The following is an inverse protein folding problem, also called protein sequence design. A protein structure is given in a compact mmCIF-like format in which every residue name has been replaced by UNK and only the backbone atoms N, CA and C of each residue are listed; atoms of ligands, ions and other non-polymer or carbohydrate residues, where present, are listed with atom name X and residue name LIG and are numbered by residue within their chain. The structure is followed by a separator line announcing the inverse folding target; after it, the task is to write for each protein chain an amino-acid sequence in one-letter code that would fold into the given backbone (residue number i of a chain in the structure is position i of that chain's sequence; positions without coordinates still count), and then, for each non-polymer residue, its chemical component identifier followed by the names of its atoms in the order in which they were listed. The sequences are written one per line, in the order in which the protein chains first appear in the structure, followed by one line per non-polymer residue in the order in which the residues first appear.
data_IF_390283154121
#
_entry.id   IF_390283154121
#
_cell.length_a   1.000
_cell.length_b   1.000
_cell.length_c   1.000
_cell.angle_alpha   90.00
_cell.angle_beta   90.00
_cell.angle_gamma   90.00
#
_symmetry.space_group_name_H-M   'P 1'
#
loop_
_entity.id
_entity.type
_entity.pdbx_description
1 polymer ?
#
# COMPACT_ATOMS: atom_id res chain seq x y z
N UNK A 1 30.79 35.56 -70.42
CA UNK A 1 29.41 35.05 -69.52
C UNK A 1 30.10 33.91 -69.62
N UNK A 2 29.68 32.90 -68.18
CA UNK A 2 30.22 32.50 -67.66
C UNK A 2 31.18 32.50 -66.77
N UNK A 3 30.97 32.28 -65.46
CA UNK A 3 30.96 30.78 -64.09
C UNK A 3 31.12 31.46 -63.07
N UNK A 4 30.21 31.19 -62.14
CA UNK A 4 30.45 31.38 -60.60
C UNK A 4 29.45 30.20 -59.72
N UNK A 5 29.37 29.06 -59.96
CA UNK A 5 28.50 29.14 -58.59
C UNK A 5 28.84 27.50 -58.30
N UNK A 6 29.52 27.57 -56.83
CA UNK A 6 29.78 26.18 -56.44
C UNK A 6 30.32 25.84 -55.20
N UNK A 7 29.98 26.19 -54.17
CA UNK A 7 30.78 25.64 -52.97
C UNK A 7 30.12 26.07 -51.91
N UNK A 8 29.03 25.10 -51.59
CA UNK A 8 28.44 24.98 -50.53
C UNK A 8 27.35 24.38 -49.94
N UNK A 9 27.73 22.79 -50.59
CA UNK A 9 27.21 21.09 -50.43
C UNK A 9 27.83 20.29 -49.51
N UNK A 10 29.27 20.41 -49.34
CA UNK A 10 29.90 19.86 -48.10
C UNK A 10 30.04 19.91 -46.85
N UNK A 11 29.47 20.52 -46.56
CA UNK A 11 29.63 20.77 -44.64
C UNK A 11 28.51 20.16 -43.83
N UNK A 12 27.35 20.12 -44.50
CA UNK A 12 26.17 18.93 -43.88
C UNK A 12 26.33 17.82 -44.02
N UNK A 13 27.10 17.15 -44.72
CA UNK A 13 27.11 15.67 -44.97
C UNK A 13 28.25 15.22 -43.51
N UNK A 14 29.18 15.51 -43.41
CA UNK A 14 29.92 15.27 -42.02
C UNK A 14 29.81 15.57 -40.93
N UNK A 15 28.62 16.54 -40.51
CA UNK A 15 28.00 16.32 -39.44
C UNK A 15 26.74 15.48 -38.62
N UNK A 16 26.44 14.92 -39.86
CA UNK A 16 25.39 13.93 -39.94
C UNK A 16 26.36 12.53 -39.37
N UNK A 17 27.20 12.18 -40.03
CA UNK A 17 27.75 10.77 -39.83
C UNK A 17 28.92 10.91 -38.30
N UNK A 18 28.72 12.01 -37.79
CA UNK A 18 29.50 12.59 -36.42
C UNK A 18 28.76 12.10 -34.99
N UNK A 19 27.55 12.39 -35.57
CA UNK A 19 26.79 12.45 -34.17
C UNK A 19 25.77 10.72 -34.28
N UNK A 20 26.09 9.85 -35.26
CA UNK A 20 25.45 8.81 -35.32
C UNK A 20 26.86 7.73 -34.44
N UNK A 21 27.46 8.15 -34.64
CA UNK A 21 28.98 7.68 -34.39
C UNK A 21 28.87 8.11 -32.23
N UNK A 22 28.57 9.12 -32.06
CA UNK A 22 28.71 9.86 -30.83
C UNK A 22 27.81 8.94 -30.34
N UNK A 23 26.65 8.92 -30.67
CA UNK A 23 25.24 8.76 -29.72
C UNK A 23 25.03 6.90 -29.98
N UNK A 24 25.69 6.52 -30.72
CA UNK A 24 25.86 4.80 -30.51
C UNK A 24 27.14 4.14 -30.02
N UNK A 25 28.06 5.18 -29.78
CA UNK A 25 29.47 4.71 -28.72
C UNK A 25 28.72 5.29 -27.24
N UNK A 26 27.77 6.46 -26.99
CA UNK A 26 27.34 6.57 -25.54
C UNK A 26 26.51 5.24 -25.27
N UNK A 27 25.58 4.79 -25.94
CA UNK A 27 24.60 3.67 -25.49
C UNK A 27 25.30 2.80 -25.57
N UNK A 28 26.35 1.89 -26.19
CA UNK A 28 26.93 0.93 -25.80
C UNK A 28 27.76 0.72 -24.65
N UNK A 29 28.75 1.53 -24.59
CA UNK A 29 29.07 2.12 -23.56
C UNK A 29 28.71 2.43 -22.05
N UNK A 30 27.66 3.06 -22.05
CA UNK A 30 27.35 3.66 -20.60
C UNK A 30 25.74 3.00 -20.51
N UNK A 31 25.12 3.08 -21.24
CA UNK A 31 23.53 2.45 -21.17
C UNK A 31 23.23 0.89 -21.75
N UNK A 32 24.37 -0.11 -22.42
CA UNK A 32 24.24 -1.41 -22.30
C UNK A 32 24.24 -1.88 -20.97
N UNK A 33 25.56 -1.34 -20.48
CA UNK A 33 25.88 -1.88 -19.34
C UNK A 33 25.12 -2.03 -17.94
N UNK A 34 23.69 -0.89 -17.94
CA UNK A 34 22.85 -0.52 -16.94
C UNK A 34 22.34 -1.87 -18.09
N UNK A 35 21.58 -2.31 -18.61
CA UNK A 35 20.73 -3.17 -19.07
C UNK A 35 21.39 -4.34 -19.17
N UNK A 36 22.33 -4.95 -19.23
CA UNK A 36 22.71 -5.93 -18.62
C UNK A 36 23.30 -6.76 -17.53
N UNK A 37 23.59 -5.28 -16.80
CA UNK A 37 23.66 -5.74 -15.09
C UNK A 37 22.50 -6.62 -14.54
N UNK A 38 23.00 -7.42 -13.92
CA UNK A 38 22.22 -7.83 -12.69
C UNK A 38 21.53 -7.46 -11.30
N UNK A 39 22.27 -5.94 -11.74
CA UNK A 39 21.92 -4.95 -10.52
C UNK A 39 20.23 -3.90 -10.65
N UNK A 40 19.28 -4.75 -9.97
CA UNK A 40 17.90 -3.36 -10.30
C UNK A 40 17.70 -2.24 -10.79
N UNK A 41 17.35 -1.52 -11.55
CA UNK A 41 17.24 -0.12 -11.53
C UNK A 41 17.08 0.67 -10.67
N UNK A 42 17.03 2.51 -11.20
CA UNK A 42 16.62 2.63 -10.05
C UNK A 42 14.99 3.31 -9.94
N UNK A 43 14.06 2.48 -11.30
CA UNK A 43 12.91 2.23 -11.32
C UNK A 43 12.01 1.13 -10.34
N UNK A 44 12.92 0.59 -9.65
CA UNK A 44 12.57 -0.32 -8.74
C UNK A 44 12.45 0.29 -7.41
N UNK A 45 12.90 1.18 -7.19
CA UNK A 45 12.50 1.53 -5.91
C UNK A 45 11.07 2.33 -5.74
N UNK A 46 10.60 2.62 -7.07
CA UNK A 46 9.04 2.60 -6.88
C UNK A 46 7.90 1.67 -6.83
N UNK A 47 9.00 0.54 -7.64
CA UNK A 47 7.98 -0.01 -8.75
C UNK A 47 8.48 -1.88 -7.77
N UNK A 48 7.65 -2.29 -7.16
CA UNK A 48 8.26 -3.31 -6.16
C UNK A 48 8.25 -4.58 -7.53
N UNK A 49 7.36 -4.78 -8.51
CA UNK A 49 7.54 -5.51 -9.39
C UNK A 49 6.85 -4.83 -10.50
N UNK A 50 7.38 -5.77 -11.56
CA UNK A 50 6.58 -5.19 -13.53
C UNK A 50 7.56 -4.24 -14.04
N UNK A 51 8.29 -2.88 -13.15
CA UNK A 51 8.68 -2.37 -14.04
C UNK A 51 9.97 -2.09 -13.70
N UNK A 52 11.20 -2.58 -14.60
CA UNK A 52 12.87 -1.82 -14.41
C UNK A 52 12.93 -1.13 -15.62
N UNK A 53 13.93 -0.06 -15.89
CA UNK A 53 14.50 1.05 -16.95
C UNK A 53 15.16 -0.04 -18.07
N UNK A 54 15.24 -1.34 -17.85
CA UNK A 54 15.70 -2.08 -18.84
C UNK A 54 14.56 -2.70 -20.30
N UNK A 55 13.24 -2.53 -19.44
CA UNK A 55 11.86 -2.73 -20.42
C UNK A 55 12.01 -2.12 -21.18
N UNK A 56 12.53 -0.44 -21.35
CA UNK A 56 12.14 0.61 -22.25
C UNK A 56 13.60 0.15 -23.61
N UNK A 57 14.65 -0.46 -23.03
CA UNK A 57 15.66 -0.54 -23.56
C UNK A 57 15.84 -1.98 -24.89
N UNK A 58 16.15 -1.03 -25.75
CA UNK A 58 15.82 -2.19 -26.99
C UNK A 58 17.81 -2.93 -27.66
N UNK A 59 17.95 -3.79 -28.07
CA UNK A 59 19.07 -4.13 -28.15
C UNK A 59 20.38 -2.57 -29.14
N UNK A 60 19.54 -2.17 -29.83
CA UNK A 60 20.42 -0.79 -30.61
C UNK A 60 19.59 0.44 -30.09
N UNK A 61 20.63 1.19 -30.16
CA UNK A 61 20.99 3.01 -29.62
C UNK A 61 19.30 3.31 -30.40
N UNK A 62 19.16 3.24 -31.43
CA UNK A 62 18.58 3.62 -32.36
C UNK A 62 17.17 3.31 -32.39
N UNK A 63 16.77 1.76 -32.21
CA UNK A 63 15.72 1.22 -31.46
C UNK A 63 14.77 1.77 -30.29
N UNK A 64 15.94 1.63 -29.64
CA UNK A 64 15.44 2.42 -28.21
C UNK A 64 15.10 4.03 -28.23
N UNK A 65 16.31 4.84 -28.86
CA UNK A 65 15.26 6.53 -29.09
C UNK A 65 14.42 6.81 -29.69
N UNK A 66 13.96 5.78 -30.79
CA UNK A 66 12.29 6.02 -31.44
C UNK A 66 11.76 5.35 -30.75
N UNK A 67 11.86 4.22 -30.17
CA UNK A 67 11.05 4.05 -28.72
C UNK A 67 9.88 4.44 -28.12
N UNK A 68 11.39 5.14 -27.45
CA UNK A 68 11.25 6.49 -26.46
C UNK A 68 10.74 7.42 -26.78
N UNK A 69 11.18 8.27 -27.98
CA UNK A 69 10.28 9.15 -28.59
C UNK A 69 8.66 8.94 -28.83
N UNK A 70 8.64 7.85 -30.12
CA UNK A 70 7.24 7.46 -30.11
C UNK A 70 6.21 7.18 -29.01
N UNK A 71 6.88 6.82 -27.66
CA UNK A 71 6.01 7.19 -26.34
C UNK A 71 5.76 8.12 -25.84
N UNK A 72 6.33 9.64 -26.44
CA UNK A 72 6.33 10.66 -26.16
C UNK A 72 7.21 10.85 -24.73
N UNK A 73 8.01 9.79 -24.39
CA UNK A 73 9.05 10.19 -23.19
C UNK A 73 9.94 10.81 -23.50
N UNK A 74 10.49 11.32 -24.72
CA UNK A 74 11.94 12.37 -25.43
C UNK A 74 11.05 13.59 -25.71
N UNK A 75 11.68 14.62 -25.32
CA UNK A 75 11.47 15.87 -25.68
C UNK A 75 12.32 16.20 -26.65
N UNK A 76 12.02 16.14 -27.75
CA UNK A 76 13.19 16.40 -29.11
C UNK A 76 14.09 17.93 -29.08
N UNK A 77 13.29 18.72 -28.31
CA UNK A 77 13.92 19.84 -28.79
C UNK A 77 14.68 19.94 -27.38
N UNK A 78 14.22 19.61 -25.92
CA UNK A 78 14.81 19.78 -25.02
C UNK A 78 14.80 18.61 -24.35
N UNK A 79 16.52 18.09 -24.65
CA UNK A 79 16.50 16.72 -24.34
C UNK A 79 16.61 16.34 -22.90
N UNK A 80 17.14 17.28 -22.24
CA UNK A 80 16.95 17.87 -20.41
C UNK A 80 16.24 17.49 -20.31
N UNK A 81 15.26 18.44 -20.65
CA UNK A 81 13.55 18.07 -19.93
C UNK A 81 12.79 16.74 -20.51
N UNK A 82 12.94 15.79 -20.96
CA UNK A 82 12.73 14.95 -21.04
C UNK A 82 12.14 14.10 -20.17
N UNK A 83 10.80 13.17 -20.17
CA UNK A 83 10.30 12.50 -19.18
C UNK A 83 10.97 11.20 -18.99
N UNK A 84 11.61 10.78 -19.12
CA UNK A 84 12.12 9.62 -19.08
C UNK A 84 13.28 10.04 -18.00
N UNK A 85 14.13 11.40 -18.07
CA UNK A 85 14.99 11.76 -17.70
C UNK A 85 14.57 12.33 -15.42
N UNK A 86 13.26 13.01 -15.89
CA UNK A 86 12.22 13.04 -14.62
C UNK A 86 12.08 11.88 -13.56
N UNK A 87 12.02 10.62 -14.57
CA UNK A 87 10.89 9.27 -14.20
C UNK A 87 12.16 8.48 -13.50
N UNK A 88 13.46 8.33 -14.18
CA UNK A 88 14.69 8.16 -13.82
C UNK A 88 15.24 8.66 -12.26
N UNK A 89 15.21 10.26 -12.48
CA UNK A 89 15.70 10.91 -11.33
C UNK A 89 14.64 11.10 -9.78
N UNK A 90 13.45 10.37 -10.23
CA UNK A 90 12.27 10.42 -9.34
C UNK A 90 13.00 9.64 -7.68
N UNK A 91 12.61 10.05 -6.85
CA UNK A 91 13.12 10.18 -5.20
C UNK A 91 11.49 9.78 -4.58
N UNK A 92 11.76 8.23 -3.89
CA UNK A 92 10.54 8.37 -3.11
C UNK A 92 10.24 9.07 -2.22
N UNK A 93 9.19 10.03 -1.86
CA UNK A 93 8.93 11.20 -0.75
C UNK A 93 9.01 11.04 0.24
N UNK A 94 9.30 10.04 0.78
CA UNK A 94 8.71 9.45 1.85
C UNK A 94 9.60 8.05 2.80
N UNK A 95 10.65 8.04 1.59
CA UNK A 95 11.82 6.92 1.99
C UNK A 95 13.10 7.16 2.16
N UNK A 96 13.51 8.34 2.63
CA UNK A 96 14.80 8.71 2.64
C UNK A 96 16.00 7.79 2.69
N UNK A 97 15.91 6.50 3.24
CA UNK A 97 16.97 5.41 3.58
C UNK A 97 16.77 4.49 1.97
N UNK A 98 15.45 4.42 1.61
CA UNK A 98 16.19 3.77 -0.03
C UNK A 98 16.22 5.05 -1.19
N UNK A 99 16.17 6.24 -1.03
CA UNK A 99 17.25 7.13 -2.15
C UNK A 99 18.05 7.24 -1.60
N UNK A 100 18.75 6.60 -0.16
CA UNK A 100 20.38 6.65 -0.39
C UNK A 100 20.97 5.55 -1.29
N UNK A 101 19.95 4.44 -1.07
CA UNK A 101 20.62 2.76 -1.81
C UNK A 101 20.78 3.15 -3.00
N UNK A 102 19.28 3.92 -3.66
CA UNK A 102 20.02 3.81 -4.95
C UNK A 102 20.47 5.06 -5.84
N UNK A 103 20.68 5.83 -4.88
CA UNK A 103 21.41 7.38 -5.13
C UNK A 103 22.73 6.71 -6.14
N UNK A 104 23.55 6.56 -6.06
CA UNK A 104 24.63 6.09 -6.95
C UNK A 104 23.81 5.42 -8.72
N UNK A 105 23.30 4.26 -8.87
CA UNK A 105 22.52 3.93 -9.63
C UNK A 105 21.83 5.00 -10.56
N UNK A 106 20.80 5.39 -9.61
CA UNK A 106 20.46 6.37 -9.94
C UNK A 106 20.87 7.68 -11.25
N UNK A 107 22.37 8.07 -10.08
CA UNK A 107 23.02 9.22 -10.65
C UNK A 107 23.81 8.34 -11.83
N UNK A 108 24.45 7.39 -11.87
CA UNK A 108 25.11 7.00 -13.23
C UNK A 108 23.71 6.52 -14.62
N UNK A 109 22.43 6.49 -13.79
CA UNK A 109 21.60 6.02 -15.24
C UNK A 109 20.59 7.55 -15.78
N UNK A 110 21.17 8.42 -14.44
CA UNK A 110 20.62 10.01 -15.44
C UNK A 110 21.52 10.13 -16.16
N UNK A 111 23.02 10.15 -15.80
CA UNK A 111 23.71 10.66 -16.73
C UNK A 111 24.27 10.16 -18.01
N UNK A 112 24.15 8.78 -18.10
CA UNK A 112 24.33 8.25 -19.13
C UNK A 112 23.15 8.11 -20.01
N UNK A 113 22.06 8.55 -19.76
CA UNK A 113 20.63 8.50 -20.48
C UNK A 113 20.88 10.40 -20.99
N UNK A 114 20.90 10.88 -20.39
CA UNK A 114 20.76 12.39 -20.51
C UNK A 114 21.93 12.49 -21.53
N UNK A 115 23.11 12.14 -21.47
CA UNK A 115 24.28 12.47 -22.52
C UNK A 115 23.89 11.66 -24.13
N UNK A 116 23.42 10.63 -23.81
CA UNK A 116 22.93 9.58 -24.74
C UNK A 116 21.79 10.11 -25.52
N UNK A 117 20.85 10.76 -25.22
CA UNK A 117 19.17 11.40 -25.76
C UNK A 117 19.71 12.94 -26.18
N UNK A 118 20.96 13.67 -25.76
CA UNK A 118 21.40 14.61 -26.45
C UNK A 118 21.76 14.66 -27.56
N UNK A 119 22.55 13.32 -27.82
CA UNK A 119 23.44 12.78 -28.87
C UNK A 119 22.32 12.28 -30.04
N UNK A 120 21.35 11.58 -29.58
CA UNK A 120 20.59 10.99 -30.24
C UNK A 120 19.28 12.65 -30.60
N UNK A 121 19.14 12.73 -30.10
CA UNK A 121 18.02 14.16 -30.40
C UNK A 121 19.08 15.25 -31.69
N UNK A 122 19.88 15.26 -31.42
CA UNK A 122 20.66 15.73 -32.54
C UNK A 122 21.18 15.71 -33.82
N UNK A 123 20.91 14.40 -33.67
CA UNK A 123 20.50 13.09 -35.45
C UNK A 123 19.34 13.92 -36.24
N UNK A 124 19.50 14.37 -37.07
CA UNK A 124 18.48 14.66 -38.16
C UNK A 124 17.92 12.67 -38.76
N UNK A 125 18.40 12.06 -38.92
CA UNK A 125 17.72 11.00 -39.06
C UNK A 125 16.78 10.43 -37.89
N UNK A 126 17.61 10.18 -36.79
CA UNK A 126 16.74 9.92 -35.85
C UNK A 126 15.53 10.51 -35.46
N UNK A 127 15.51 12.05 -35.50
CA UNK A 127 14.60 13.13 -35.12
C UNK A 127 13.00 12.39 -36.25
N UNK A 128 12.97 12.19 -37.63
CA UNK A 128 12.81 12.53 -38.59
C UNK A 128 12.54 10.79 -39.11
N UNK A 129 13.09 9.98 -38.45
CA UNK A 129 12.90 8.30 -38.59
C UNK A 129 11.29 8.28 -38.17
N UNK A 130 10.66 7.25 -39.51
CA UNK A 130 9.07 6.87 -39.47
C UNK A 130 8.89 6.12 -37.66
N UNK A 131 7.21 6.27 -37.35
CA UNK A 131 7.13 5.72 -36.09
C UNK A 131 6.85 4.29 -36.33
N UNK A 132 7.76 3.95 -35.01
CA UNK A 132 7.56 2.24 -34.88
C UNK A 132 5.98 2.11 -34.61
N UNK A 133 5.43 0.31 -35.15
CA UNK A 133 3.99 -0.27 -34.74
C UNK A 133 4.44 -0.36 -33.44
N UNK A 134 2.92 -0.18 -32.62
CA UNK A 134 2.82 -0.58 -31.24
C UNK A 134 3.42 -1.84 -30.50
N UNK A 135 3.28 -2.68 -31.47
CA UNK A 135 4.35 -3.74 -30.94
C UNK A 135 5.81 -3.72 -31.14
N UNK A 136 6.58 -2.83 -31.62
CA UNK A 136 7.61 -2.55 -31.60
C UNK A 136 8.53 -1.60 -30.44
N UNK A 137 7.47 -1.20 -30.01
CA UNK A 137 7.94 -0.09 -28.67
C UNK A 137 7.86 -1.37 -27.38
N UNK A 138 9.16 -0.58 -27.07
CA UNK A 138 9.90 -1.36 -25.53
C UNK A 138 9.26 -0.47 -24.48
N UNK A 139 8.61 -1.11 -23.87
CA UNK A 139 7.77 -1.08 -22.56
C UNK A 139 7.27 -2.40 -21.81
N UNK A 140 7.37 -1.76 -20.68
CA UNK A 140 6.87 -2.80 -19.51
C UNK A 140 5.98 -4.08 -20.05
N UNK A 141 6.10 -5.00 -19.97
CA UNK A 141 4.59 -6.14 -20.31
C UNK A 141 3.63 -6.32 -19.56
N UNK A 142 3.63 -5.58 -18.88
CA UNK A 142 2.43 -5.81 -17.47
C UNK A 142 2.03 -4.73 -18.39
N UNK A 143 0.13 -4.76 -18.11
CA UNK A 143 -0.90 -3.33 -18.02
C UNK A 143 -0.40 -2.50 -17.15
N UNK A 144 -1.12 -1.24 -17.70
CA UNK A 144 -0.62 0.05 -16.86
C UNK A 144 -1.15 0.14 -15.18
N UNK A 145 -2.50 -0.70 -15.46
CA UNK A 145 -3.12 -1.48 -14.18
C UNK A 145 -2.74 -1.87 -13.14
N UNK A 146 -1.73 -3.11 -13.36
CA UNK A 146 -1.05 -3.89 -12.85
C UNK A 146 0.46 -3.30 -12.02
N UNK A 147 0.85 -2.66 -12.89
CA UNK A 147 1.66 -1.36 -12.62
C UNK A 147 1.79 -0.22 -11.75
N UNK A 148 0.44 0.40 -11.67
CA UNK A 148 -0.04 0.98 -10.53
C UNK A 148 -0.43 0.31 -9.21
N UNK A 149 -1.00 -0.75 -9.55
CA UNK A 149 -1.25 -1.58 -8.37
C UNK A 149 0.30 -2.29 -7.73
N UNK A 150 1.14 -2.92 -7.69
CA UNK A 150 2.70 -2.85 -7.64
C UNK A 150 3.27 -1.56 -7.30
N UNK A 151 2.75 -0.46 -7.23
CA UNK A 151 3.48 0.69 -6.77
C UNK A 151 4.08 0.37 -5.10
N UNK A 152 5.04 1.09 -4.52
CA UNK A 152 5.18 0.76 -3.25
C UNK A 152 4.48 2.01 -2.40
N UNK A 153 3.64 3.18 -2.80
CA UNK A 153 2.96 4.16 -2.15
C UNK A 153 1.55 3.33 -2.33
N UNK A 154 0.79 2.38 -3.10
CA UNK A 154 -0.21 1.62 -3.11
C UNK A 154 -0.24 0.89 -2.30
N UNK A 155 0.54 -0.19 -2.00
CA UNK A 155 1.19 -0.82 -1.09
C UNK A 155 1.16 -0.31 0.57
N UNK A 156 1.73 0.80 0.21
CA UNK A 156 1.81 1.69 1.43
C UNK A 156 0.37 2.09 1.81
N UNK A 157 -0.40 2.80 0.96
CA UNK A 157 -1.76 2.99 1.40
C UNK A 157 -2.84 1.42 2.10
N UNK A 158 -2.38 0.22 1.40
CA UNK A 158 -3.10 -0.67 1.57
C UNK A 158 -2.65 -1.51 3.17
N UNK A 159 -1.41 -1.23 3.22
CA UNK A 159 -0.47 -1.29 4.68
C UNK A 159 -1.27 -0.30 5.70
N UNK A 160 -1.44 0.71 5.21
CA UNK A 160 -1.81 1.93 6.63
C UNK A 160 -3.55 1.40 6.58
N UNK A 161 -4.29 0.28 5.67
CA UNK A 161 -6.03 0.33 6.06
C UNK A 161 -5.69 -0.92 6.57
N UNK A 162 -4.37 -1.80 6.50
CA UNK A 162 -5.11 -2.99 6.83
C UNK A 162 -4.45 -3.56 8.02
N UNK A 163 -2.56 -3.23 8.00
CA UNK A 163 -1.86 -3.23 9.59
C UNK A 163 -1.97 -2.10 10.00
N UNK A 164 -1.78 -0.75 9.65
CA UNK A 164 -1.28 0.47 10.41
C UNK A 164 -2.98 0.30 11.19
N UNK A 165 -4.22 0.69 10.79
CA UNK A 165 -5.45 0.75 11.34
C UNK A 165 -5.94 -0.20 12.09
N UNK A 166 -5.09 -1.25 12.38
CA UNK A 166 -5.52 -2.54 13.37
C UNK A 166 -4.06 -1.81 14.75
N UNK A 167 -3.75 -1.29 14.33
CA UNK A 167 -2.52 -0.64 15.20
C UNK A 167 -2.56 -0.73 16.22
N UNK A 168 -3.51 -0.17 17.39
CA UNK A 168 -3.92 -0.23 18.87
C UNK A 168 -4.26 -1.71 19.36
N UNK A 169 -4.06 -2.74 18.86
CA UNK A 169 -3.91 -4.09 18.98
C UNK A 169 -2.48 -4.55 19.27
N UNK A 170 -1.08 -4.21 18.80
CA UNK A 170 -0.02 -4.25 18.91
C UNK A 170 0.71 -3.21 19.25
N UNK A 171 0.36 -2.05 19.15
CA UNK A 171 1.18 -0.94 19.64
C UNK A 171 1.83 -0.89 21.20
N UNK A 172 0.99 -1.00 22.11
CA UNK A 172 0.93 -1.28 23.78
C UNK A 172 2.25 -1.98 23.59
N UNK A 173 3.08 -3.18 22.62
CA UNK A 173 4.16 -3.43 23.32
C UNK A 173 5.19 -3.78 22.25
N UNK A 174 4.76 -2.78 20.76
CA UNK A 174 5.79 -3.07 19.80
C UNK A 174 5.81 -1.47 19.48
N UNK A 175 5.50 -0.36 19.83
CA UNK A 175 6.00 0.92 19.78
C UNK A 175 7.10 1.35 19.98
N UNK A 176 8.43 1.05 19.45
CA UNK A 176 9.25 1.72 19.71
C UNK A 176 9.23 3.07 20.76
N UNK A 177 10.35 2.80 21.62
CA UNK A 177 10.72 4.03 23.05
C UNK A 177 9.50 4.19 23.66
N UNK A 178 8.30 3.14 23.58
CA UNK A 178 7.20 3.32 24.92
C UNK A 178 8.09 2.73 26.14
N UNK A 179 6.54 3.27 27.18
CA UNK A 179 7.20 2.30 28.53
C UNK A 179 7.49 1.03 28.61
N UNK A 180 6.24 0.52 27.68
CA UNK A 180 5.94 -1.45 27.75
C UNK A 180 6.76 -1.87 26.88
N UNK A 181 7.44 -0.87 25.67
CA UNK A 181 8.49 -1.30 25.06
C UNK A 181 9.71 -1.73 25.28
N UNK A 182 10.21 -0.78 25.85
CA UNK A 182 11.22 -0.67 27.08
C UNK A 182 11.83 -2.00 27.91
N UNK A 183 10.37 -2.52 28.28
CA UNK A 183 11.08 -3.27 29.51
C UNK A 183 10.84 -4.51 28.47
N UNK A 184 10.19 -4.70 27.57
CA UNK A 184 9.86 -5.82 26.95
C UNK A 184 11.35 -6.03 25.98
N UNK A 185 11.81 -4.91 25.53
CA UNK A 185 13.11 -4.91 24.86
C UNK A 185 14.28 -5.66 25.54
N UNK A 186 14.02 -4.97 26.94
CA UNK A 186 15.44 -5.18 27.90
C UNK A 186 15.47 -6.75 28.14
N UNK A 187 14.24 -7.95 27.61
CA UNK A 187 13.77 -9.01 28.26
C UNK A 187 13.92 -9.74 27.02
N UNK A 188 13.62 -9.36 25.93
CA UNK A 188 13.40 -9.94 25.03
C UNK A 188 14.27 -9.40 23.68
N UNK A 189 15.28 -8.26 23.56
CA UNK A 189 15.66 -7.78 22.16
C UNK A 189 15.06 -6.69 21.69
N UNK A 190 15.60 -6.00 20.55
CA UNK A 190 15.72 -4.96 20.08
C UNK A 190 14.33 -5.06 18.80
N UNK A 191 14.28 -6.34 18.30
CA UNK A 191 12.99 -6.79 17.39
C UNK A 191 11.73 -6.78 17.98
N UNK A 192 11.59 -6.75 18.56
CA UNK A 192 10.15 -6.23 19.59
C UNK A 192 10.01 -5.03 19.40
N UNK A 193 10.49 -3.83 19.08
CA UNK A 193 10.46 -2.84 17.90
C UNK A 193 10.18 -2.59 17.06
N UNK A 194 9.27 -3.23 16.37
CA UNK A 194 8.60 -3.46 14.95
C UNK A 194 8.16 -1.91 14.35
N UNK A 195 7.49 -1.74 15.09
CA UNK A 195 6.21 -0.30 15.10
C UNK A 195 7.02 1.27 14.89
N UNK A 196 7.55 1.71 14.01
CA UNK A 196 8.14 2.53 13.80
C UNK A 196 7.45 3.92 14.09
N UNK A 197 8.11 5.10 13.68
CA UNK A 197 7.16 6.67 13.98
C UNK A 197 6.06 6.47 12.79
N UNK A 198 6.25 5.97 11.54
CA UNK A 198 5.34 5.94 10.75
C UNK A 198 4.65 4.87 10.30
N UNK A 199 3.60 4.81 9.44
CA UNK A 199 3.02 4.13 8.64
C UNK A 199 4.20 2.98 7.55
N UNK A 200 4.85 4.07 6.73
CA UNK A 200 5.91 3.82 6.03
C UNK A 200 7.40 3.43 6.47
N UNK A 201 7.83 3.64 7.61
CA UNK A 201 8.90 3.26 7.85
C UNK A 201 8.76 1.83 8.71
N UNK A 202 7.67 1.70 9.68
CA UNK A 202 7.26 0.44 9.94
C UNK A 202 6.67 -0.50 8.36
N UNK A 203 6.19 -0.33 7.69
CA UNK A 203 6.35 -1.41 6.88
C UNK A 203 7.28 -1.15 6.04
N UNK A 204 8.52 -0.42 6.06
CA UNK A 204 9.90 -0.72 5.49
C UNK A 204 11.00 -1.62 6.23
N UNK A 205 10.38 -1.63 7.53
CA UNK A 205 11.39 -2.28 9.00
C UNK A 205 10.58 -3.97 8.26
N UNK A 206 9.24 -3.84 8.41
CA UNK A 206 8.76 -5.38 8.03
C UNK A 206 9.50 -6.07 6.92
N UNK A 207 9.11 -5.59 5.98
CA UNK A 207 9.46 -6.13 4.58
C UNK A 207 10.94 -6.21 4.62
N UNK A 208 11.87 -5.32 4.92
CA UNK A 208 13.09 -6.01 4.91
C UNK A 208 13.87 -6.93 6.02
N UNK A 209 13.10 -6.91 7.07
CA UNK A 209 13.17 -8.14 8.42
C UNK A 209 12.44 -9.84 7.58
N UNK A 210 13.55 -10.44 7.38
CA UNK A 210 13.18 -11.98 6.56
C UNK A 210 12.62 -12.55 7.36
N UNK A 211 12.18 -12.90 8.77
CA UNK A 211 11.76 -13.84 9.54
C UNK A 211 10.01 -13.53 9.90
N UNK A 212 9.65 -12.04 9.78
CA UNK A 212 8.51 -11.56 9.80
C UNK A 212 7.33 -11.97 9.25
N UNK A 213 7.66 -11.88 7.81
CA UNK A 213 6.65 -12.07 6.77
C UNK A 213 7.43 -13.27 6.09
N UNK A 214 6.25 -14.30 5.68
CA UNK A 214 6.55 -15.37 5.12
C UNK A 214 6.30 -15.11 3.76
N UNK A 215 6.67 -14.89 2.81
CA UNK A 215 6.19 -14.40 1.32
C UNK A 215 5.77 -15.74 0.86
N UNK A 216 6.41 -16.99 1.14
CA UNK A 216 5.76 -18.31 0.07
C UNK A 216 4.33 -18.44 0.77
N UNK A 217 4.58 -18.98 2.04
CA UNK A 217 3.08 -19.14 2.47
C UNK A 217 2.91 -17.74 3.56
N UNK A 218 2.40 -17.03 3.20
CA UNK A 218 1.55 -16.03 4.11
C UNK A 218 1.22 -16.04 5.53
N UNK A 219 0.64 -17.05 5.63
CA UNK A 219 -0.65 -17.58 6.75
C UNK A 219 0.43 -17.74 7.68
N UNK A 220 1.51 -18.40 7.45
CA UNK A 220 2.91 -18.65 8.79
C UNK A 220 3.47 -17.69 8.76
N UNK A 221 2.91 -16.36 8.41
CA UNK A 221 3.84 -15.03 8.69
C UNK A 221 3.86 -15.20 10.30
N UNK A 222 5.01 -14.99 10.98
CA UNK A 222 5.01 -14.46 12.24
C UNK A 222 4.16 -12.97 12.48
N UNK A 223 3.67 -12.41 11.54
CA UNK A 223 3.16 -11.13 11.67
C UNK A 223 1.45 -11.83 12.22
N UNK A 224 1.35 -12.75 11.35
CA UNK A 224 -0.13 -13.82 11.76
C UNK A 224 -0.30 -14.32 12.93
N UNK A 225 0.57 -15.19 12.91
CA UNK A 225 0.74 -16.90 13.79
C UNK A 225 1.14 -16.25 15.79
N UNK A 226 1.73 -15.06 16.10
CA UNK A 226 2.19 -14.38 17.13
C UNK A 226 0.64 -13.82 17.45
N UNK A 227 0.14 -13.06 16.86
CA UNK A 227 -1.46 -12.54 17.64
C UNK A 227 -2.25 -13.44 17.87
N UNK A 228 -2.14 -14.56 16.57
CA UNK A 228 -3.49 -15.83 17.28
C UNK A 228 -2.90 -16.52 18.10
N UNK A 229 -1.78 -16.35 18.69
CA UNK A 229 -1.15 -17.45 19.83
C UNK A 229 -1.37 -18.71 19.22
N UNK A 230 -0.53 -19.03 17.86
CA UNK A 230 -0.18 -20.11 17.28
C UNK A 230 1.39 -20.70 17.69
N UNK A 231 1.90 -19.25 17.82
CA UNK A 231 3.31 -19.66 18.59
C UNK A 231 3.36 -18.98 19.60
N UNK A 232 4.18 -19.55 20.29
CA UNK A 232 4.87 -18.90 21.20
C UNK A 232 5.86 -17.26 20.64
N UNK A 233 5.27 -16.08 21.86
CA UNK A 233 5.81 -14.99 22.30
C UNK A 233 5.65 -13.88 23.18
N UNK A 234 5.32 -14.80 24.45
CA UNK A 234 5.29 -13.94 25.44
C UNK A 234 3.97 -13.12 25.72
N UNK A 235 3.45 -12.80 24.31
CA UNK A 235 2.17 -12.06 24.61
C UNK A 235 0.56 -12.87 24.46
N UNK A 236 -0.40 -12.33 24.54
CA UNK A 236 -1.53 -12.62 24.86
C UNK A 236 -2.26 -12.50 23.67
N UNK A 237 -3.36 -13.56 23.36
CA UNK A 237 -4.31 -13.79 21.90
C UNK A 237 -4.44 -12.38 21.60
N UNK A 238 -3.97 -11.41 20.60
CA UNK A 238 -5.00 -10.90 19.82
C UNK A 238 -5.62 -10.63 18.63
N UNK A 239 -5.85 -12.06 17.88
CA UNK A 239 -6.54 -11.95 16.92
C UNK A 239 -7.46 -12.95 17.63
N UNK A 240 -8.51 -13.61 16.58
CA UNK A 240 -9.05 -14.56 15.74
C UNK A 240 -9.30 -14.65 14.21
N UNK A 241 -9.04 -15.88 14.06
CA UNK A 241 -9.39 -16.44 12.47
C UNK A 241 -10.71 -15.25 12.12
N UNK A 242 -10.58 -14.92 10.96
CA UNK A 242 -11.66 -14.13 10.43
C UNK A 242 -12.27 -12.71 10.95
N UNK A 243 -11.62 -12.63 12.83
CA UNK A 243 -11.99 -11.14 12.94
C UNK A 243 -10.94 -9.55 12.05
N UNK A 244 -11.38 -8.92 12.27
CA UNK A 244 -10.73 -7.64 11.67
C UNK A 244 -9.40 -7.14 11.56
N UNK A 245 -8.86 -7.63 12.23
CA UNK A 245 -7.21 -7.80 12.64
C UNK A 245 -6.53 -8.64 11.85
N UNK A 246 -7.34 -9.85 12.04
CA UNK A 246 -6.59 -11.02 11.12
C UNK A 246 -6.82 -10.88 9.86
N UNK A 247 -8.13 -10.33 9.29
CA UNK A 247 -8.40 -10.22 7.65
C UNK A 247 -7.61 -8.80 7.45
N UNK A 248 -7.69 -7.87 8.12
CA UNK A 248 -6.53 -6.83 7.56
C UNK A 248 -5.04 -7.45 7.23
N UNK A 249 -4.58 -8.19 8.10
CA UNK A 249 -2.98 -8.32 7.65
C UNK A 249 -2.98 -9.41 7.16
N UNK A 250 -3.74 -10.40 7.32
CA UNK A 250 -4.05 -12.09 6.31
C UNK A 250 -3.97 -10.87 4.48
N UNK A 251 -4.85 -10.14 4.55
CA UNK A 251 -5.50 -9.54 2.91
C UNK A 251 -3.52 -8.43 2.59
N UNK A 252 -2.97 -7.77 3.85
CA UNK A 252 -1.98 -7.28 3.23
C UNK A 252 -0.98 -8.36 2.87
N UNK A 253 -0.79 -9.11 3.80
CA UNK A 253 -0.01 -10.08 3.40
C UNK A 253 0.01 -10.97 2.18
N UNK A 254 -1.23 -11.57 1.86
CA UNK A 254 -1.21 -12.31 1.09
C UNK A 254 -0.54 -11.17 -0.72
N UNK A 255 -1.06 -10.05 -0.53
CA UNK A 255 -0.94 -9.09 -1.41
C UNK A 255 0.05 -8.71 -1.99
N UNK A 256 1.19 -8.79 -0.28
CA UNK A 256 2.70 -8.15 -0.69
C UNK A 256 3.41 -9.19 -1.12
N UNK A 257 2.98 -10.43 -0.66
CA UNK A 257 3.65 -11.95 -1.50
C UNK A 257 3.18 -12.29 -2.91
N UNK A 258 2.15 -11.83 -3.36
CA UNK A 258 1.87 -11.67 -4.84
C UNK A 258 2.59 -10.86 -5.41
N UNK A 259 2.81 -9.56 -5.00
CA UNK A 259 3.48 -8.64 -5.66
C UNK A 259 4.96 -8.88 -5.94
N UNK A 260 5.50 -9.41 -4.51
CA UNK A 260 7.28 -9.81 -4.56
C UNK A 260 7.23 -10.37 -4.98
N UNK A 261 6.36 -11.40 -5.71
CA UNK A 261 6.82 -12.70 -6.39
C UNK A 261 6.28 -12.48 -7.81
N UNK A 262 5.84 -11.07 -8.08
CA UNK A 262 5.31 -10.67 -9.50
C UNK A 262 4.51 -11.41 -10.39
N UNK A 263 3.33 -12.06 -9.25
CA UNK A 263 2.06 -12.79 -9.37
C UNK A 263 0.84 -12.30 -10.57
N UNK A 264 0.91 -11.10 -10.23
CA UNK A 264 -0.45 -10.33 -10.98
C UNK A 264 -0.14 -9.93 -12.71
N UNK A 265 -0.20 -10.73 -13.17
CA UNK A 265 0.10 -11.08 -14.73
C UNK A 265 -0.99 -9.98 -15.64
N UNK A 266 -2.29 -9.58 -15.58
CA UNK A 266 -3.31 -9.14 -16.21
C UNK A 266 -3.87 -8.18 -15.03
N UNK A 267 -4.56 -7.44 -15.43
CA UNK A 267 -5.61 -6.63 -14.73
C UNK A 267 -6.64 -7.45 -13.70
N UNK A 268 -7.07 -8.20 -14.76
CA UNK A 268 -8.27 -8.87 -13.89
C UNK A 268 -7.33 -10.02 -12.81
N UNK A 269 -6.27 -10.07 -12.33
CA UNK A 269 -5.87 -10.54 -11.73
C UNK A 269 -5.67 -9.90 -10.17
N UNK A 270 -5.81 -8.43 -10.18
CA UNK A 270 -6.10 -8.01 -8.86
C UNK A 270 -7.21 -8.03 -8.28
N UNK A 271 -6.95 -7.65 -6.56
CA UNK A 271 -7.85 -7.67 -5.98
C UNK A 271 -9.28 -6.65 -6.03
N UNK A 272 -10.67 -7.27 -6.83
CA UNK A 272 -11.42 -5.99 -6.72
C UNK A 272 -11.77 -5.12 -5.83
N UNK A 273 -11.85 -4.11 -5.87
CA UNK A 273 -12.14 -3.02 -5.45
C UNK A 273 -13.67 -2.96 -5.31
N UNK A 274 -14.00 -2.69 -3.93
CA UNK A 274 -15.33 -2.79 -3.82
C UNK A 274 -15.93 -1.42 -3.27
N UNK A 275 -16.69 -0.40 -4.23
CA UNK A 275 -16.60 1.01 -4.21
C UNK A 275 -17.46 1.43 -3.17
N UNK A 276 -18.03 0.70 -2.69
CA UNK A 276 -18.91 0.66 -1.56
C UNK A 276 -18.34 0.42 -0.21
N UNK A 277 -17.03 0.05 -0.40
CA UNK A 277 -16.43 -0.04 0.76
C UNK A 277 -16.06 1.61 1.80
N UNK A 278 -16.27 1.45 3.15
CA UNK A 278 -16.16 2.19 4.23
C UNK A 278 -14.56 2.65 4.32
N UNK A 279 -13.99 3.65 4.36
CA UNK A 279 -13.08 4.38 4.42
C UNK A 279 -12.87 3.76 6.17
N UNK A 280 -11.46 3.26 6.99
CA UNK A 280 -11.42 2.91 8.33
C UNK A 280 -10.51 3.63 8.47
N UNK A 281 -11.11 4.21 10.00
CA UNK A 281 -10.13 5.39 10.33
C UNK A 281 -10.03 4.43 11.89
N UNK A 282 -8.90 4.52 12.33
CA UNK A 282 -8.30 4.22 13.87
C UNK A 282 -8.78 5.15 14.77
N UNK A 283 -9.49 4.80 15.86
CA UNK A 283 -9.52 5.75 16.85
C UNK A 283 -9.59 5.11 18.46
N UNK A 284 -9.07 5.68 19.15
CA UNK A 284 -9.24 5.55 20.98
C UNK A 284 -10.24 5.32 21.69
N UNK A 285 -11.33 4.97 20.86
CA UNK A 285 -12.76 5.55 21.55
C UNK A 285 -13.08 3.63 22.10
N UNK A 286 -13.50 3.79 23.25
CA UNK A 286 -13.39 1.94 23.99
C UNK A 286 -14.89 2.12 23.73
N UNK A 287 -15.49 0.68 22.96
CA UNK A 287 -16.87 0.38 23.49
C UNK A 287 -16.91 -0.87 24.23
N UNK A 288 -17.78 -1.17 25.27
CA UNK A 288 -18.37 -2.68 25.95
C UNK A 288 -19.01 -3.24 26.18
N UNK A 289 -19.60 -4.41 26.20
CA UNK A 289 -20.77 -4.67 25.77
C UNK A 289 -20.59 -5.85 27.19
N UNK A 290 -21.30 -5.13 28.43
CA UNK A 290 -21.45 -5.97 29.18
C UNK A 290 -22.02 -7.17 29.59
N UNK A 291 -21.60 -8.11 30.51
CA UNK A 291 -22.39 -9.19 30.70
C UNK A 291 -23.15 -10.04 29.44
N UNK A 292 -21.90 -10.25 28.31
CA UNK A 292 -22.38 -11.29 27.35
C UNK A 292 -22.80 -12.66 27.52
N UNK A 293 -24.10 -13.47 27.20
CA UNK A 293 -24.50 -14.41 27.07
C UNK A 293 -23.25 -15.64 27.03
N UNK A 294 -23.77 -16.63 27.66
CA UNK A 294 -23.00 -17.86 27.52
C UNK A 294 -22.43 -18.68 26.68
N UNK A 295 -23.40 -18.65 25.68
CA UNK A 295 -23.40 -19.15 24.58
C UNK A 295 -22.41 -18.35 24.19
N UNK A 296 -21.69 -16.96 23.99
CA UNK A 296 -21.13 -16.05 23.58
C UNK A 296 -19.33 -16.48 23.94
N UNK A 297 -19.44 -17.25 24.52
CA UNK A 297 -18.45 -17.60 25.32
C UNK A 297 -17.43 -18.01 24.04
N UNK A 298 -16.08 -17.38 24.71
CA UNK A 298 -15.15 -17.57 23.02
C UNK A 298 -15.28 -17.02 21.83
N UNK A 299 -16.28 -16.90 21.17
CA UNK A 299 -17.17 -16.86 19.75
C UNK A 299 -16.58 -15.16 19.53
N UNK A 300 -16.43 -14.75 18.12
CA UNK A 300 -16.08 -13.61 17.62
C UNK A 300 -17.43 -13.04 17.31
N UNK A 301 -17.52 -12.04 18.03
CA UNK A 301 -18.52 -11.14 18.39
C UNK A 301 -17.84 -9.63 17.46
N UNK A 302 -18.87 -8.96 16.83
CA UNK A 302 -18.98 -7.82 16.41
C UNK A 302 -19.82 -6.69 16.55
N UNK A 303 -19.62 -5.51 16.77
CA UNK A 303 -20.55 -4.50 16.84
C UNK A 303 -20.57 -3.98 15.58
N UNK A 304 -21.58 -3.13 15.55
CA UNK A 304 -21.77 -1.71 14.71
C UNK A 304 -22.44 -1.03 15.13
N UNK A 305 -22.27 0.38 14.95
CA UNK A 305 -22.38 1.48 14.97
C UNK A 305 -23.34 2.29 14.60
N UNK A 306 -24.05 2.77 14.35
CA UNK A 306 -25.07 3.78 13.58
C UNK A 306 -25.65 5.13 14.19
N UNK A 307 -25.15 5.82 13.73
CA UNK A 307 -25.52 7.50 14.26
C UNK A 307 -27.05 7.82 13.99
N UNK A 308 -27.81 8.55 15.01
CA UNK A 308 -29.19 8.73 14.73
C UNK A 308 -29.08 10.68 13.79
N UNK A 309 -29.94 10.18 12.69
CA UNK A 309 -29.74 11.70 11.75
C UNK A 309 -30.81 12.33 12.75
N UNK A 310 -30.86 13.59 13.17
CA UNK A 310 -31.87 14.20 13.45
C UNK A 310 -32.79 15.35 12.53
N UNK A 311 -32.27 15.53 11.06
CA UNK A 311 -33.15 15.85 10.32
C UNK A 311 -33.60 15.10 9.49
N UNK A 312 -33.22 13.87 9.24
CA UNK A 312 -33.83 12.26 8.54
C UNK A 312 -34.99 11.66 9.49
N UNK A 313 -34.52 11.99 10.86
CA UNK A 313 -35.64 11.14 11.58
C UNK A 313 -35.62 9.66 11.85
N UNK A 314 -33.98 9.17 11.42
CA UNK A 314 -33.69 7.61 11.50
C UNK A 314 -32.44 7.52 11.70
N UNK A 315 -32.08 6.10 11.69
CA UNK A 315 -30.60 5.63 11.81
C UNK A 315 -29.96 6.03 10.25
N UNK A 316 -28.64 6.06 10.28
CA UNK A 316 -27.65 6.67 9.20
C UNK A 316 -27.75 4.99 8.74
N UNK A 317 -28.00 4.68 7.73
CA UNK A 317 -28.37 3.79 6.24
C UNK A 317 -26.91 2.93 6.69
N UNK A 318 -25.78 3.41 6.55
CA UNK A 318 -24.12 2.93 7.03
C UNK A 318 -23.68 2.99 8.36
N UNK A 319 -23.05 2.21 9.14
CA UNK A 319 -22.59 2.19 10.21
C UNK A 319 -21.20 3.33 10.10
N UNK A 320 -20.99 4.13 10.97
CA UNK A 320 -20.08 4.58 11.24
C UNK A 320 -18.92 4.77 12.37
N UNK A 321 -19.15 3.04 13.06
CA UNK A 321 -18.25 2.19 13.89
C UNK A 321 -18.46 1.14 13.80
N UNK A 322 -17.25 0.37 13.59
CA UNK A 322 -17.39 -1.07 13.91
C UNK A 322 -15.91 -1.55 14.52
N UNK A 323 -16.00 -3.07 15.65
CA UNK A 323 -15.60 -3.41 16.00
C UNK A 323 -15.67 -4.79 16.52
N UNK A 324 -14.47 -5.60 16.38
CA UNK A 324 -14.78 -7.00 16.53
C UNK A 324 -13.91 -7.79 17.58
N UNK A 325 -14.11 -8.60 18.47
CA UNK A 325 -13.17 -9.27 19.14
C UNK A 325 -14.12 -10.62 19.87
N UNK A 326 -13.33 -11.38 20.59
CA UNK A 326 -13.58 -12.84 21.34
C UNK A 326 -14.44 -11.98 22.38
N UNK A 327 -15.51 -12.89 22.69
CA UNK A 327 -16.55 -12.24 24.03
C UNK A 327 -15.80 -13.50 24.36
N UNK A 328 -15.87 -12.53 26.24
CA UNK A 328 -15.60 -13.82 27.36
C UNK A 328 -16.92 -13.57 28.58
N UNK A 329 -17.56 -14.56 28.66
CA UNK A 329 -18.63 -15.04 29.64
C UNK A 329 -17.83 -14.87 31.50
N UNK A 330 -16.46 -15.79 31.46
CA UNK A 330 -15.58 -15.16 32.25
C UNK A 330 -15.39 -14.12 33.49
N UNK A 331 -15.04 -13.23 32.19
CA UNK A 331 -14.80 -11.63 32.22
C UNK A 331 -16.05 -10.81 32.09
N UNK A 332 -16.66 -11.79 32.16
CA UNK A 332 -18.86 -10.61 31.98
C UNK A 332 -18.23 -9.39 30.87
N UNK A 333 -17.49 -9.33 30.13
CA UNK A 333 -17.51 -8.48 29.46
C UNK A 333 -17.24 -8.49 27.42
N UNK A 334 -17.19 -8.02 26.95
CA UNK A 334 -16.82 -8.24 25.34
C UNK A 334 -16.15 -6.58 25.05
N UNK A 335 -15.00 -6.19 24.44
CA UNK A 335 -14.58 -5.00 25.01
C UNK A 335 -13.39 -4.52 24.19
N UNK A 336 -13.34 -3.44 23.16
CA UNK A 336 -12.20 -3.29 22.53
C UNK A 336 -12.63 -1.62 21.56
N UNK A 337 -11.62 -1.14 21.43
CA UNK A 337 -11.43 0.55 20.32
C UNK A 337 -12.46 0.26 19.12
N UNK A 338 -13.09 1.34 18.51
CA UNK A 338 -13.80 1.54 17.49
C UNK A 338 -12.97 1.83 16.38
N UNK A 339 -13.32 0.79 15.23
CA UNK A 339 -12.63 1.11 14.14
C UNK A 339 -13.69 2.45 13.23
N UNK A 340 -13.48 3.61 13.22
CA UNK A 340 -14.75 4.31 12.15
C UNK A 340 -14.72 4.40 10.83
N UNK A 341 -15.78 4.51 10.74
CA UNK A 341 -16.27 4.31 9.60
C UNK A 341 -16.74 5.63 8.45
N UNK A 342 -16.53 5.49 6.99
CA UNK A 342 -16.69 7.14 6.13
C UNK A 342 -16.81 6.92 5.15
N UNK A 343 -17.81 7.17 4.16
CA UNK A 343 -17.52 6.73 3.15
C UNK A 343 -16.60 8.36 2.17
N UNK A 344 -15.99 7.63 1.29
CA UNK A 344 -14.63 7.76 1.26
C UNK A 344 -14.44 9.60 0.77
N UNK A 345 -15.26 9.86 0.04
CA UNK A 345 -15.97 11.09 -0.64
C UNK A 345 -16.66 12.18 0.13
N UNK A 346 -16.46 11.47 1.31
CA UNK A 346 -17.63 12.09 2.56
C UNK A 346 -16.44 13.29 3.07
N UNK A 347 -17.25 14.26 3.41
CA UNK A 347 -16.87 15.13 4.18
C UNK A 347 -15.99 14.67 5.83
N UNK A 348 -17.09 13.93 6.09
CA UNK A 348 -16.87 13.40 7.23
C UNK A 348 -14.57 12.39 7.16
N UNK A 349 -15.02 12.23 6.23
CA UNK A 349 -13.91 11.09 5.35
C UNK A 349 -12.61 12.12 5.59
N UNK A 350 -12.51 13.15 4.87
CA UNK A 350 -11.80 14.36 4.78
C UNK A 350 -11.05 15.29 6.05
N UNK A 351 -12.32 14.95 7.17
CA UNK A 351 -12.13 15.78 8.07
C UNK A 351 -11.26 14.78 8.94
N UNK A 352 -11.53 13.62 8.68
CA UNK A 352 -10.75 12.66 10.04
C UNK A 352 -9.24 12.08 9.42
N UNK A 353 -9.07 12.35 7.87
CA UNK A 353 -7.87 12.30 7.43
C UNK A 353 -6.79 13.48 7.82
N UNK A 354 -7.29 14.48 7.75
CA UNK A 354 -7.16 15.86 8.51
C UNK A 354 -6.54 16.04 9.96
N UNK A 355 -7.46 15.57 10.62
CA UNK A 355 -7.52 15.33 12.13
C UNK A 355 -7.40 14.06 12.68
N UNK A 356 -7.71 14.28 14.02
CA UNK A 356 -8.26 13.01 15.00
C UNK A 356 -9.77 12.38 14.41
N UNK A 357 -9.58 11.37 14.17
CA UNK A 357 -10.93 10.68 13.85
C UNK A 357 -11.40 10.22 15.29
N UNK A 358 -13.11 11.01 15.42
CA UNK A 358 -13.75 11.25 16.65
C UNK A 358 -15.67 10.80 15.79
N UNK A 359 -16.62 10.67 16.90
CA UNK A 359 -17.50 10.63 17.39
C UNK A 359 -18.26 11.75 17.92
N UNK A 360 -19.34 12.46 16.92
CA UNK A 360 -19.87 13.28 17.78
C UNK A 360 -20.82 13.10 18.92
N UNK A 361 -20.93 13.77 20.44
CA UNK A 361 -21.50 12.89 21.24
C UNK A 361 -23.38 13.17 20.63
N UNK A 362 -24.23 12.28 21.03
CA UNK A 362 -25.46 11.87 20.85
C UNK A 362 -26.40 10.47 20.55
N UNK A 363 -27.31 10.61 20.42
CA UNK A 363 -28.30 8.81 19.68
C UNK A 363 -27.71 7.89 18.82
N UNK A 364 -27.07 6.72 19.11
CA UNK A 364 -26.75 5.79 18.86
C UNK A 364 -27.39 4.50 18.61
N UNK A 365 -27.37 3.54 17.90
CA UNK A 365 -27.94 2.04 17.76
C UNK A 365 -26.81 1.51 17.56
N UNK A 366 -26.28 0.60 18.73
CA UNK A 366 -25.61 -0.76 18.76
C UNK A 366 -26.09 -1.79 17.64
N UNK A 367 -26.18 -2.97 16.99
CA UNK A 367 -25.95 -4.30 16.56
C UNK A 367 -25.17 -4.96 16.67
N UNK A 368 -25.10 -6.30 17.53
CA UNK A 368 -24.45 -7.31 17.90
C UNK A 368 -24.95 -8.06 16.52
N UNK A 369 -23.49 -8.85 16.51
CA UNK A 369 -23.58 -10.29 15.30
C UNK A 369 -22.41 -11.19 16.18
N UNK A 370 -23.03 -12.82 16.69
CA UNK A 370 -22.24 -13.30 16.74
C UNK A 370 -21.83 -14.97 16.09
N UNK A 371 -20.79 -15.19 15.86
CA UNK A 371 -20.06 -16.17 15.24
C UNK A 371 -20.65 -17.40 15.89
N UNK A 372 -22.09 -17.79 15.85
CA UNK A 372 -22.00 -19.17 16.48
C UNK A 372 -21.68 -20.08 15.92
N UNK A 373 -21.81 -20.16 14.43
CA UNK A 373 -21.67 -21.50 13.76
C UNK A 373 -19.97 -21.58 13.78
N UNK A 374 -18.78 -20.43 13.80
CA UNK A 374 -17.83 -21.26 13.54
C UNK A 374 -17.20 -20.82 11.84
N UNK A 375 -18.16 -19.90 11.23
CA UNK A 375 -18.10 -19.70 9.67
C UNK A 375 -16.66 -18.97 9.87
N UNK A 376 -16.59 -18.28 10.85
CA UNK A 376 -15.08 -17.13 10.22
C UNK A 376 -13.73 -18.05 10.65
N UNK A 377 -13.82 -18.84 11.27
CA UNK A 377 -12.97 -20.33 11.39
C UNK A 377 -12.40 -21.14 10.50
N UNK A 378 -13.57 -21.33 9.60
CA UNK A 378 -13.50 -22.22 8.38
C UNK A 378 -13.27 -21.39 6.99
N UNK A 379 -13.88 -20.14 6.86
CA UNK A 379 -13.81 -19.11 6.24
C UNK A 379 -13.14 -17.74 6.32
N UNK A 380 -11.86 -17.44 6.77
CA UNK A 380 -11.71 -16.06 7.01
C UNK A 380 -11.91 -14.88 6.38
N UNK A 381 -12.58 -15.01 5.01
CA UNK A 381 -13.14 -14.00 4.33
C UNK A 381 -14.86 -13.91 4.48
N UNK A 382 -14.92 -15.00 5.46
CA UNK A 382 -16.70 -14.48 5.41
C UNK A 382 -17.13 -13.37 6.48
N UNK A 383 -18.02 -13.15 6.23
CA UNK A 383 -18.33 -11.75 7.18
C UNK A 383 -19.42 -12.06 7.43
N UNK A 384 -19.98 -11.70 8.86
CA UNK A 384 -21.55 -11.32 9.53
C UNK A 384 -22.44 -11.04 8.77
N UNK A 385 -23.48 -12.30 9.27
CA UNK A 385 -24.35 -12.05 8.42
C UNK A 385 -25.95 -12.05 9.31
N UNK A 386 -27.14 -11.91 8.97
CA UNK A 386 -28.26 -11.65 9.86
C UNK A 386 -28.31 -12.81 10.41
N UNK A 387 -28.25 -13.96 10.42
CA UNK A 387 -28.19 -15.34 10.91
C UNK A 387 -27.45 -15.38 12.55
N UNK A 388 -26.23 -14.44 11.89
CA UNK A 388 -25.56 -14.14 13.43
C UNK A 388 -26.00 -12.90 14.15
N UNK A 389 -27.26 -12.37 13.62
CA UNK A 389 -27.59 -11.41 14.66
C UNK A 389 -28.06 -11.70 15.85
N UNK A 390 -28.09 -11.20 16.87
CA UNK A 390 -28.06 -11.67 18.37
C UNK A 390 -28.85 -10.52 19.28
N UNK A 391 -28.89 -9.06 18.29
CA UNK A 391 -29.89 -8.15 18.75
C UNK A 391 -29.04 -6.59 18.89
N UNK A 392 -29.34 -5.93 19.26
CA UNK A 392 -29.42 -4.47 19.03
C UNK A 392 -30.17 -3.16 20.10
N UNK A 393 -29.44 -2.65 20.27
CA UNK A 393 -29.85 -1.44 21.43
C UNK A 393 -29.90 -0.05 21.34
N UNK A 394 -30.76 0.72 21.97
CA UNK A 394 -30.17 1.92 21.41
C UNK A 394 -29.26 2.58 22.63
N UNK A 395 -28.73 3.98 22.52
CA UNK A 395 -27.96 4.07 23.72
C UNK A 395 -27.25 5.65 23.35
N UNK A 396 -27.37 6.86 24.36
CA UNK A 396 -26.36 7.95 24.68
C UNK A 396 -24.81 7.82 24.47
N UNK A 397 -24.07 8.24 24.12
CA UNK A 397 -22.73 8.57 24.12
C UNK A 397 -22.06 9.95 23.77
N UNK A 398 -20.67 10.08 25.01
CA UNK A 398 -20.58 11.10 24.96
C UNK A 398 -18.66 10.98 24.73
N UNK A 399 -19.02 9.94 23.62
CA UNK A 399 -17.09 9.89 23.10
C UNK A 399 -16.17 10.01 23.68
N UNK A 400 -16.13 9.81 24.71
CA UNK A 400 -14.10 10.06 25.34
C UNK A 400 -13.49 9.12 25.16
N UNK A 401 -12.23 9.37 24.64
CA UNK A 401 -10.94 8.68 24.63
C UNK A 401 -10.49 8.10 25.33
N UNK A 402 -9.86 6.68 25.11
CA UNK A 402 -9.25 5.87 26.31
C UNK A 402 -9.80 4.87 26.96
N UNK A 403 -8.94 3.76 27.60
CA UNK A 403 -9.81 2.84 28.14
C UNK A 403 -10.45 2.83 29.40
N UNK A 404 -10.09 4.14 30.18
CA UNK A 404 -10.92 4.18 31.29
C UNK A 404 -12.63 4.83 31.02
N UNK A 405 -12.34 5.22 29.87
CA UNK A 405 -13.71 5.66 29.52
C UNK A 405 -14.57 5.86 28.80
N UNK A 406 -14.60 4.10 28.59
CA UNK A 406 -15.27 3.23 27.51
C UNK A 406 -17.09 3.78 28.00
N UNK A 407 -17.86 3.73 26.60
CA UNK A 407 -19.21 3.50 26.44
C UNK A 407 -19.66 2.24 26.72
N UNK A 408 -20.33 2.10 27.31
CA UNK A 408 -21.10 0.60 28.21
C UNK A 408 -22.74 0.26 27.61
N UNK A 409 -22.46 -0.67 26.93
CA UNK A 409 -24.58 -1.10 26.58
C UNK A 409 -24.32 -2.12 27.51
N UNK A 410 -25.52 -2.64 27.86
CA UNK A 410 -25.69 -4.16 28.84
C UNK A 410 -26.12 -4.79 28.18
N UNK A 411 -25.53 -6.16 27.34
CA UNK A 411 -26.02 -7.47 26.52
C UNK A 411 -27.53 -8.05 26.75
N UNK A 412 -27.75 -7.78 27.96
CA UNK A 412 -29.12 -7.76 27.95
C UNK A 412 -30.45 -6.80 27.89
N UNK A 413 -29.71 -5.70 27.18
CA UNK A 413 -30.35 -4.38 26.43
C UNK A 413 -30.08 -4.70 24.85
N UNK A 414 -30.12 -5.32 24.21
CA UNK A 414 -29.95 -6.05 23.18
C UNK A 414 -31.57 -6.74 22.68
N UNK A 415 -32.28 -6.30 22.16
CA UNK A 415 -32.97 -6.74 21.64
C UNK A 415 -33.49 -7.06 20.04
N UNK A 416 -34.22 -8.49 19.48
CA UNK A 416 -34.24 -8.59 18.22
C UNK A 416 -34.75 -7.70 17.51
#
# INVERSE_FOLDING_TARGET
MLTRWGCLAAWLVASAAMADDAATKVFEQRVMPIFKSDQPSSCVQCHLAGVDLKNYIKPSSDATFQSLRDQGLVNLDQPEQSKILKLINMKDTDNAGANLLHATSREAELTAFAEWLKACCRDPKLRNAPKLAASELAKPARPDEVIRFTRTDRLLESFEQNIWGQRHRCMGCHTEGSEQNRKLVEKNGEQVSWMKKTAAETMTYLIRKKDLIDVENPEKSLLLLKPLKEVDHGGGKKFLKGDLGYKGFRTWLEDFAKVSRDEYAKAGDLPKSDPRRLREFTSELWFKLSNPQQEWDEKLLQVTIYRWDDRAKKWEDLPIAISDRQASFKFKAWQHTLTLLAAADSDRAKDWQRGEPRLPNGKFLVKAHVDLTGRTLTDWRATMRDEDFVGQAEFQAHWRPGFGTMTVVGATQLNK
#
